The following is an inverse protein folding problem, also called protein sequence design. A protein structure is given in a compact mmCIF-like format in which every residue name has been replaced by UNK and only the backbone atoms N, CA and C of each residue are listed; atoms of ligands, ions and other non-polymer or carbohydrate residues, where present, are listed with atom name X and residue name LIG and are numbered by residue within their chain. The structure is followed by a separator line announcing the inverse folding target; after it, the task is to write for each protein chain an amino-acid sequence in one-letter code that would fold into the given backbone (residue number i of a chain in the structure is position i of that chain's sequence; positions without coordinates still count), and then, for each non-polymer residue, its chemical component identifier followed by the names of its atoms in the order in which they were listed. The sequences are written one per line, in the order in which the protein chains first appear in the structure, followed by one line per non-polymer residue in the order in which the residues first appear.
data_IF_487553463171
#
_entry.id   IF_487553463171
#
_cell.length_a   1.000
_cell.length_b   1.000
_cell.length_c   1.000
_cell.angle_alpha   90.00
_cell.angle_beta   90.00
_cell.angle_gamma   90.00
#
_symmetry.space_group_name_H-M   'P 1'
#
loop_
_entity.id
_entity.type
_entity.pdbx_description
1 polymer ?
#
# COMPACT_ATOMS: atom_id res chain seq x y z
N UNK A 1 -17.39 15.40 -11.45
CA UNK A 1 -17.41 14.32 -10.77
C UNK A 1 -16.39 13.35 -11.12
N UNK A 2 -15.85 12.84 -10.79
CA UNK A 2 -15.04 12.14 -10.68
C UNK A 2 -15.71 10.76 -10.87
N UNK A 3 -15.43 9.67 -11.95
CA UNK A 3 -16.06 8.47 -11.65
C UNK A 3 -15.83 7.51 -10.76
N UNK A 4 -17.01 7.03 -9.73
CA UNK A 4 -16.71 6.74 -8.50
C UNK A 4 -15.83 4.72 -8.98
N UNK A 5 -16.39 4.22 -10.04
CA UNK A 5 -15.88 2.87 -10.20
C UNK A 5 -14.53 2.92 -10.16
N UNK A 6 -13.30 3.51 -11.17
CA UNK A 6 -11.78 2.80 -11.20
C UNK A 6 -10.87 4.01 -9.78
N UNK A 7 -11.64 4.71 -9.14
CA UNK A 7 -11.07 5.61 -8.38
C UNK A 7 -11.21 4.95 -7.09
N UNK A 8 -12.55 4.68 -6.61
CA UNK A 8 -12.49 3.54 -5.63
C UNK A 8 -11.79 2.69 -5.06
N UNK A 9 -11.53 1.32 -6.19
CA UNK A 9 -10.94 0.55 -6.23
C UNK A 9 -9.16 0.59 -6.49
N UNK A 10 -8.68 2.24 -6.91
CA UNK A 10 -7.38 2.15 -6.59
C UNK A 10 -7.27 2.88 -5.14
N UNK A 11 -7.89 3.71 -4.76
CA UNK A 11 -7.65 4.54 -3.31
C UNK A 11 -7.57 3.17 -2.33
N UNK A 12 -8.65 2.36 -2.27
CA UNK A 12 -8.87 1.06 -1.24
C UNK A 12 -7.90 -0.06 -1.87
N UNK A 13 -6.31 0.11 -1.91
CA UNK A 13 -5.64 -0.56 -2.47
C UNK A 13 -4.63 -1.24 -1.62
N UNK A 14 -4.04 -1.01 -0.57
CA UNK A 14 -3.55 -1.62 0.48
C UNK A 14 -4.46 -2.55 1.16
N UNK A 15 -5.56 -2.59 1.62
CA UNK A 15 -6.54 -3.23 2.18
C UNK A 15 -7.28 -4.75 1.55
N UNK A 16 -6.99 -4.84 0.14
CA UNK A 16 -7.82 -5.62 -0.43
C UNK A 16 -6.67 -6.35 -1.24
N UNK A 17 -6.31 -5.94 -2.30
CA UNK A 17 -5.07 -6.38 -3.07
C UNK A 17 -3.87 -5.43 -3.68
N UNK A 18 -3.12 -6.07 -3.14
CA UNK A 18 -1.80 -5.01 -2.70
C UNK A 18 -0.75 -5.85 -3.53
N UNK A 19 -0.38 -5.05 -4.44
CA UNK A 19 1.25 -5.08 -5.15
C UNK A 19 2.15 -5.20 -4.16
N UNK A 20 2.25 -4.41 -3.06
CA UNK A 20 3.45 -4.44 -2.04
C UNK A 20 3.25 -5.58 -1.35
N UNK A 21 2.60 -6.49 -1.40
CA UNK A 21 2.33 -7.79 -0.64
C UNK A 21 3.22 -9.33 -1.70
N UNK A 22 3.21 -8.56 -3.27
CA UNK A 22 4.21 -9.22 -3.91
C UNK A 22 5.42 -8.93 -3.90
N UNK A 23 5.99 -8.11 -2.96
CA UNK A 23 7.58 -7.43 -3.26
C UNK A 23 7.69 -8.11 -1.87
N UNK A 24 7.44 -8.26 -0.54
CA UNK A 24 7.37 -8.60 0.56
C UNK A 24 7.06 -10.13 0.40
N UNK A 25 6.56 -10.79 -0.01
CA UNK A 25 6.16 -12.48 0.18
C UNK A 25 7.41 -12.93 -0.24
N UNK A 26 8.01 -12.95 -0.98
CA UNK A 26 9.82 -13.59 -0.89
C UNK A 26 10.78 -13.14 -0.39
N UNK A 27 10.64 -12.44 0.31
CA UNK A 27 11.24 -11.71 1.50
C UNK A 27 10.90 -12.50 3.02
N UNK A 28 9.64 -12.85 2.97
CA UNK A 28 9.03 -13.52 4.28
C UNK A 28 9.25 -14.94 3.82
N UNK A 29 9.00 -15.61 2.46
CA UNK A 29 9.47 -16.87 2.55
C UNK A 29 10.66 -17.25 2.60
N UNK A 30 11.92 -16.67 2.49
CA UNK A 30 13.00 -16.79 2.83
C UNK A 30 13.48 -16.63 4.23
N UNK A 31 12.38 -16.40 4.98
CA UNK A 31 12.71 -16.47 6.76
C UNK A 31 11.77 -16.93 7.13
N UNK A 32 11.14 -17.82 6.56
CA UNK A 32 10.16 -19.05 7.42
C UNK A 32 10.89 -20.36 7.86
N UNK A 33 10.62 -20.64 9.20
CA UNK A 33 11.43 -22.34 9.23
C UNK A 33 10.64 -23.17 9.33
N UNK A 34 9.44 -23.11 8.73
CA UNK A 34 8.38 -24.07 7.85
C UNK A 34 7.39 -23.61 7.45
N UNK A 35 7.51 -24.38 5.67
CA UNK A 35 6.33 -23.92 4.80
C UNK A 35 4.91 -24.24 5.62
N UNK A 36 4.68 -25.52 6.47
CA UNK A 36 3.25 -25.20 7.61
C UNK A 36 2.80 -23.69 7.63
N UNK A 37 4.01 -22.95 8.43
CA UNK A 37 3.29 -21.82 8.77
C UNK A 37 3.39 -20.75 7.36
N UNK A 38 3.31 -21.35 6.35
CA UNK A 38 2.80 -20.15 5.34
C UNK A 38 1.64 -19.68 5.50
N UNK A 39 0.58 -20.55 5.36
CA UNK A 39 -0.93 -20.16 5.69
C UNK A 39 -1.38 -19.16 7.03
N UNK A 40 -0.45 -18.90 7.76
CA UNK A 40 -0.85 -18.51 9.05
C UNK A 40 0.75 -16.95 9.05
N UNK A 41 1.43 -16.90 7.98
CA UNK A 41 2.22 -15.85 7.58
C UNK A 41 1.69 -14.86 6.32
N UNK A 42 0.84 -15.33 5.25
CA UNK A 42 0.39 -14.78 4.10
C UNK A 42 -0.87 -14.77 4.42
N UNK A 43 -1.51 -15.20 4.40
CA UNK A 43 -3.22 -15.20 4.77
C UNK A 43 -3.59 -14.97 6.07
N UNK A 44 -3.10 -15.36 7.30
CA UNK A 44 -3.64 -14.27 8.32
C UNK A 44 -3.16 -13.14 8.61
N UNK A 45 -2.41 -13.15 8.50
CA UNK A 45 -1.54 -11.46 7.84
C UNK A 45 -2.36 -10.66 6.82
N UNK A 46 -2.69 -11.04 6.07
CA UNK A 46 -3.55 -10.19 4.86
C UNK A 46 -5.28 -10.48 5.94
N UNK A 47 -5.75 -11.19 6.46
CA UNK A 47 -7.06 -11.10 7.31
C UNK A 47 -6.84 -10.49 8.17
N UNK A 48 -5.82 -9.91 9.13
CA UNK A 48 -5.42 -9.31 9.84
C UNK A 48 -5.64 -7.34 9.44
N UNK A 49 -4.64 -7.60 8.06
CA UNK A 49 -4.92 -6.09 7.54
C UNK A 49 -5.95 -5.89 7.19
N UNK A 50 -6.75 -6.76 6.48
CA UNK A 50 -8.32 -6.27 6.31
C UNK A 50 -9.39 -5.97 6.79
N UNK A 51 -9.18 -6.89 8.34
CA UNK A 51 -9.56 -6.54 9.51
C UNK A 51 -9.79 -4.70 10.08
N UNK A 52 -8.70 -4.75 9.96
CA UNK A 52 -8.16 -3.08 10.42
C UNK A 52 -8.52 -2.26 9.29
N UNK A 53 -8.45 -2.42 7.93
CA UNK A 53 -8.80 -1.61 7.35
C UNK A 53 -10.31 -1.32 7.26
N UNK A 54 -10.89 -2.48 7.89
CA UNK A 54 -12.57 -2.28 7.89
C UNK A 54 -13.04 -1.91 8.87
N UNK A 55 -12.19 -1.45 10.24
CA UNK A 55 -12.29 -0.98 11.24
C UNK A 55 -12.16 0.62 10.81
N UNK A 56 -11.02 1.02 10.33
CA UNK A 56 -10.78 2.64 9.92
C UNK A 56 -11.87 3.06 9.07
N UNK A 57 -12.33 2.09 8.08
CA UNK A 57 -13.37 2.42 7.39
C UNK A 57 -14.57 2.77 7.91
N UNK A 58 -14.79 1.77 8.99
CA UNK A 58 -16.24 2.06 9.97
C UNK A 58 -15.90 2.95 10.63
N UNK A 59 -14.66 3.81 11.34
CA UNK A 59 -14.46 4.68 11.89
C UNK A 59 -14.69 5.90 11.28
N UNK A 60 -14.43 6.18 10.03
CA UNK A 60 -14.59 7.04 9.28
C UNK A 60 -16.21 7.26 8.86
N UNK A 61 -16.83 6.60 8.59
CA UNK A 61 -18.48 6.32 8.45
C UNK A 61 -18.93 6.91 9.53
N UNK A 62 -18.50 6.38 10.80
CA UNK A 62 -19.54 6.77 11.81
C UNK A 62 -19.16 8.23 12.70
N UNK A 63 -17.88 8.95 12.38
CA UNK A 63 -17.42 10.04 12.87
C UNK A 63 -17.79 11.35 12.13
N UNK A 64 -17.80 11.23 10.66
CA UNK A 64 -18.27 12.13 9.91
C UNK A 64 -19.55 11.53 9.08
N UNK A 65 -20.64 12.61 9.63
CA UNK A 65 -22.20 12.34 8.93
C UNK A 65 -21.98 12.86 7.39
N UNK A 66 -23.49 12.67 6.88
CA UNK A 66 -23.78 13.18 5.91
C UNK A 66 -25.22 14.30 5.99
N UNK A 67 -24.76 15.34 6.02
CA UNK A 67 -25.97 16.55 6.15
C UNK A 67 -26.11 17.27 4.84
N UNK A 68 -26.72 17.31 4.29
CA UNK A 68 -27.49 18.12 2.78
C UNK A 68 -26.50 17.42 1.87
N UNK A 69 -26.03 16.03 2.14
CA UNK A 69 -25.52 15.58 0.63
C UNK A 69 -23.71 15.78 0.67
N UNK A 70 -23.31 16.27 2.08
CA UNK A 70 -22.51 16.65 1.69
C UNK A 70 -21.25 16.36 3.38
N UNK A 71 -20.28 15.79 3.24
CA UNK A 71 -19.31 14.98 4.45
C UNK A 71 -19.35 16.29 5.56
N UNK A 72 -19.96 16.57 6.65
CA UNK A 72 -19.65 17.64 7.34
C UNK A 72 -18.59 17.04 8.61
N UNK A 73 -17.60 17.89 8.37
CA UNK A 73 -16.09 17.88 9.33
C UNK A 73 -15.01 17.03 8.63
N UNK A 74 -15.66 16.46 7.52
CA UNK A 74 -14.73 15.14 6.92
C UNK A 74 -13.61 16.10 6.02
N UNK A 75 -13.98 17.36 4.92
CA UNK A 75 -13.39 17.72 4.27
C UNK A 75 -12.45 19.29 5.27
N UNK A 76 -12.86 19.66 6.67
CA UNK A 76 -12.36 20.07 7.13
C UNK A 76 -11.10 19.81 7.89
N UNK A 77 -11.29 18.48 8.50
CA UNK A 77 -9.87 17.39 8.80
C UNK A 77 -8.77 17.09 7.55
N UNK A 78 -9.47 16.87 6.40
CA UNK A 78 -8.81 16.34 5.43
C UNK A 78 -7.55 18.02 4.98
N UNK A 79 -8.29 18.90 5.08
CA UNK A 79 -8.14 20.17 4.72
C UNK A 79 -6.38 20.52 5.95
N UNK A 80 -6.74 20.38 7.19
CA UNK A 80 -6.33 20.46 8.39
C UNK A 80 -4.64 18.87 8.06
N UNK A 81 -4.88 17.91 6.85
CA UNK A 81 -4.06 17.03 6.48
C UNK A 81 -4.60 15.43 7.52
N UNK A 82 -3.62 14.96 6.46
CA UNK A 82 -4.21 13.18 6.93
C UNK A 82 -3.92 12.88 8.23
N UNK A 83 -2.73 12.92 8.79
CA UNK A 83 -2.52 13.27 10.25
C UNK A 83 -3.27 13.72 11.10
N UNK A 84 -3.91 14.87 10.73
CA UNK A 84 -5.21 15.62 11.70
C UNK A 84 -6.40 14.57 11.66
N UNK A 85 -6.57 14.61 10.40
CA UNK A 85 -7.90 13.25 10.48
C UNK A 85 -7.37 11.96 11.50
N UNK A 86 -6.76 11.62 11.32
CA UNK A 86 -6.23 9.96 12.19
C UNK A 86 -6.19 10.33 13.56
N UNK A 87 -5.34 11.20 13.63
CA UNK A 87 -5.48 12.14 15.45
C UNK A 87 -7.23 12.52 15.80
N UNK A 88 -8.00 12.98 15.30
CA UNK A 88 -9.17 13.47 15.02
C UNK A 88 -10.06 12.22 15.84
N UNK A 89 -9.97 11.35 14.37
CA UNK A 89 -10.31 9.40 14.90
C UNK A 89 -9.91 9.10 15.40
N UNK A 90 -8.51 9.18 16.25
CA UNK A 90 -8.42 8.28 17.28
C UNK A 90 -8.52 8.63 18.67
N UNK A 91 -9.05 10.17 18.60
CA UNK A 91 -9.39 11.05 20.13
C UNK A 91 -10.87 10.93 20.06
N UNK A 92 -11.62 10.77 19.58
CA UNK A 92 -13.05 10.95 19.27
C UNK A 92 -13.37 9.41 19.57
N UNK A 93 -12.70 8.22 19.20
CA UNK A 93 -12.89 6.98 19.35
C UNK A 93 -12.38 6.29 21.42
N UNK A 94 -10.99 6.53 21.19
CA UNK A 94 -10.66 6.07 22.30
C UNK A 94 -10.14 7.12 23.24
N UNK A 95 -10.48 8.66 22.96
CA UNK A 95 -9.67 9.71 24.30
C UNK A 95 -8.71 9.61 24.30
N UNK A 96 -7.98 10.72 25.55
CA UNK A 96 -6.77 10.68 25.45
C UNK A 96 -5.33 9.95 25.03
N UNK A 97 -6.13 8.56 26.31
CA UNK A 97 -4.91 7.62 26.37
C UNK A 97 -4.27 6.87 25.25
N UNK A 98 -5.61 6.59 24.26
CA UNK A 98 -6.01 5.79 23.04
C UNK A 98 -5.56 6.47 22.05
N UNK A 99 -5.33 7.49 21.99
CA UNK A 99 -4.76 8.11 21.02
C UNK A 99 -3.26 8.47 20.89
N UNK A 100 -2.71 8.49 22.27
CA UNK A 100 -0.93 8.61 22.69
C UNK A 100 -0.75 7.25 22.15
N UNK A 101 -1.20 5.96 22.21
CA UNK A 101 -0.97 4.74 22.01
C UNK A 101 -1.24 4.77 20.40
N UNK A 102 -2.49 4.69 19.79
CA UNK A 102 -2.71 4.91 18.67
C UNK A 102 -1.63 5.95 17.70
N UNK A 103 -0.59 6.48 17.86
CA UNK A 103 -0.48 7.67 17.26
C UNK A 103 1.03 7.30 17.24
N UNK A 104 1.77 6.56 18.34
CA UNK A 104 2.84 5.57 18.38
C UNK A 104 2.79 4.18 17.08
N UNK A 105 1.77 3.84 17.28
CA UNK A 105 1.43 2.90 15.68
C UNK A 105 1.38 3.41 14.58
N UNK A 106 0.62 4.54 14.05
CA UNK A 106 0.78 5.22 13.21
C UNK A 106 2.19 5.71 12.90
N UNK A 107 2.89 6.24 13.88
CA UNK A 107 4.08 6.70 13.42
C UNK A 107 5.30 5.54 13.29
N UNK A 108 5.16 4.49 14.16
CA UNK A 108 5.76 3.26 13.92
C UNK A 108 5.44 2.73 12.50
N UNK A 109 4.73 2.26 12.42
CA UNK A 109 3.80 1.63 10.90
C UNK A 109 4.81 2.13 9.41
N UNK A 110 4.75 3.03 9.30
CA UNK A 110 5.47 3.79 7.99
C UNK A 110 6.76 3.38 8.36
N UNK A 111 7.69 3.50 9.30
CA UNK A 111 9.15 3.52 9.46
C UNK A 111 9.45 1.99 9.31
N UNK A 112 8.13 1.12 9.73
CA UNK A 112 9.44 -0.67 9.68
C UNK A 112 9.03 -0.99 8.00
N UNK A 113 7.32 -0.27 7.34
CA UNK A 113 7.14 -0.65 5.92
C UNK A 113 8.15 -0.25 5.11
N UNK A 114 8.60 0.86 4.92
CA UNK A 114 9.84 2.10 4.60
C UNK A 114 11.34 1.26 4.70
N UNK A 115 11.95 1.01 5.76
CA UNK A 115 12.51 -0.39 5.69
C UNK A 115 12.39 -1.44 4.79
N UNK A 116 11.49 -2.08 5.15
CA UNK A 116 10.96 -3.77 3.68
C UNK A 116 11.16 -2.92 2.34
N UNK A 117 10.66 -1.87 2.41
CA UNK A 117 9.96 -1.74 1.07
C UNK A 117 11.60 -1.17 0.41
N UNK A 118 12.37 0.27 0.93
CA UNK A 118 13.72 -0.04 0.20
C UNK A 118 14.72 -0.79 0.53
N UNK A 119 14.53 -1.87 1.22
CA UNK A 119 15.24 -3.01 1.06
C UNK A 119 15.16 -4.24 -0.15
N UNK A 120 13.71 -3.76 -0.57
CA UNK A 120 13.17 -4.66 -1.78
C UNK A 120 13.41 -4.20 -2.52
N UNK A 121 13.66 -2.70 -3.05
CA UNK A 121 13.88 -2.21 -4.13
C UNK A 121 15.49 -2.54 -4.29
N UNK A 122 16.79 -2.15 -3.50
CA UNK A 122 17.62 -2.41 -3.40
C UNK A 122 17.95 -4.17 -3.80
N UNK A 123 17.67 -4.64 -3.26
CA UNK A 123 17.50 -6.09 -3.72
C UNK A 123 16.85 -6.54 -5.28
N UNK A 124 15.92 -5.60 -5.37
CA UNK A 124 15.92 -5.56 -7.13
C UNK A 124 16.56 -4.94 -7.72
N UNK A 125 16.72 -4.21 -7.70
CA UNK A 125 18.36 -3.20 -8.02
C UNK A 125 19.41 -3.68 -8.52
N UNK A 126 19.92 -4.63 -7.63
CA UNK A 126 21.00 -5.66 -6.95
C UNK A 126 21.10 -6.62 -8.49
N UNK A 127 19.77 -7.29 -8.53
CA UNK A 127 20.05 -8.48 -9.49
C UNK A 127 19.78 -8.14 -10.33
N UNK A 128 18.82 -6.92 -10.95
CA UNK A 128 18.88 -6.45 -12.25
C UNK A 128 20.22 -6.05 -12.70
N UNK A 129 21.27 -5.11 -11.86
CA UNK A 129 22.46 -4.90 -12.09
C UNK A 129 23.51 -6.04 -11.77
N UNK A 130 23.32 -6.76 -11.48
CA UNK A 130 24.35 -8.39 -11.09
C UNK A 130 25.20 -7.54 -10.09
N UNK A 131 24.74 -6.71 -8.96
CA UNK A 131 25.98 -6.36 -8.21
C UNK A 131 25.45 -7.63 -6.53
N UNK A 132 26.59 -7.82 -6.59
CA UNK A 132 26.97 -8.31 -5.31
C UNK A 132 26.63 -7.92 -4.00
N UNK A 133 25.84 -8.62 -3.16
CA UNK A 133 25.19 -7.98 -2.14
C UNK A 133 26.08 -8.60 -0.68
N UNK A 134 26.80 -9.34 -0.76
CA UNK A 134 27.81 -9.53 0.14
C UNK A 134 28.91 -8.50 0.73
N UNK A 135 29.05 -7.42 -0.13
CA UNK A 135 29.88 -6.45 0.33
C UNK A 135 29.28 -5.30 0.95
N UNK A 136 29.78 -4.39 2.05
CA UNK A 136 29.01 -3.31 2.21
C UNK A 136 28.89 -2.27 1.34
N UNK A 137 30.31 -2.00 0.95
CA UNK A 137 30.44 -0.87 -0.23
C UNK A 137 29.77 -0.84 -1.14
N UNK A 138 29.52 -2.38 -1.49
CA UNK A 138 27.77 -2.60 -2.67
C UNK A 138 26.46 -2.20 -2.44
N UNK A 139 26.74 -2.84 -0.95
CA UNK A 139 25.18 -2.33 -0.44
C UNK A 139 25.18 -0.94 -0.43
N UNK A 140 26.23 -0.06 0.24
CA UNK A 140 25.85 1.25 -0.02
C UNK A 140 25.55 2.23 -1.12
N UNK A 141 26.49 1.72 -2.25
CA UNK A 141 26.51 2.16 -3.31
C UNK A 141 24.88 1.71 -4.26
N UNK A 142 24.12 1.05 -3.78
CA UNK A 142 22.21 0.58 -4.44
C UNK A 142 21.50 1.40 -2.87
N UNK A 143 22.05 1.38 -1.78
CA UNK A 143 21.22 2.27 -0.53
C UNK A 143 21.24 3.31 -0.67
N UNK A 144 22.49 4.60 -1.25
CA UNK A 144 22.22 5.97 -0.97
C UNK A 144 21.34 6.23 -2.11
N UNK A 145 21.28 5.89 -3.50
CA UNK A 145 20.72 6.44 -4.67
C UNK A 145 19.20 6.35 -4.31
N UNK A 146 18.79 5.46 -3.73
CA UNK A 146 17.54 4.42 -3.33
C UNK A 146 16.99 5.49 -2.25
N UNK A 147 17.68 5.60 -0.76
CA UNK A 147 17.36 6.81 -0.17
C UNK A 147 17.13 7.77 -0.47
N UNK A 148 18.20 8.12 -1.26
CA UNK A 148 17.91 9.94 -1.86
C UNK A 148 17.15 10.07 -2.80
N UNK A 149 16.29 9.01 -3.72
CA UNK A 149 15.07 9.92 -4.18
C UNK A 149 14.04 9.64 -3.61
N UNK A 150 14.25 8.53 -1.73
CA UNK A 150 12.82 8.90 -0.85
C UNK A 150 12.93 9.97 -0.41
N UNK A 151 14.61 10.61 0.25
CA UNK A 151 14.36 11.98 0.74
C UNK A 151 13.97 12.86 0.23
N UNK A 152 14.92 12.99 -0.97
CA UNK A 152 14.45 13.99 -2.02
C UNK A 152 12.47 14.06 -2.16
N UNK A 153 12.26 13.16 -2.69
CA UNK A 153 10.26 12.93 -2.50
C UNK A 153 9.58 13.96 -1.54
N UNK A 154 10.16 13.14 -0.32
CA UNK A 154 9.66 13.62 1.06
C UNK A 154 10.02 14.98 1.85
N UNK A 155 11.41 15.69 1.32
CA UNK A 155 11.70 16.91 1.85
C UNK A 155 11.04 17.79 0.34
N UNK A 156 10.85 17.14 -0.67
CA UNK A 156 10.16 18.23 -1.46
C UNK A 156 8.66 18.39 -1.57
N UNK A 157 7.98 17.03 -0.68
CA UNK A 157 6.99 17.15 -0.11
C UNK A 157 6.42 18.31 0.93
N UNK A 158 7.55 18.59 2.22
CA UNK A 158 7.72 19.23 3.07
C UNK A 158 8.03 20.64 2.42
N UNK A 159 8.81 21.11 1.72
CA UNK A 159 9.21 22.17 0.85
C UNK A 159 7.98 23.01 -0.05
N UNK A 160 7.02 22.26 -0.02
CA UNK A 160 5.71 22.26 -1.07
C UNK A 160 6.12 22.39 -2.50
N UNK A 161 7.34 21.76 -2.92
CA UNK A 161 7.42 21.57 -4.44
C UNK A 161 6.65 20.53 -4.97
N UNK A 162 6.46 19.34 -4.17
CA UNK A 162 5.66 17.92 -4.95
C UNK A 162 4.68 17.91 -3.98
N UNK A 163 3.25 17.91 -4.62
CA UNK A 163 1.93 17.20 -3.96
C UNK A 163 2.01 16.26 -3.66
N UNK A 164 1.80 15.91 -2.41
CA UNK A 164 1.89 14.54 -1.77
C UNK A 164 0.41 13.43 -2.11
N UNK A 165 -0.30 14.63 -3.18
CA UNK A 165 -2.33 14.00 -3.45
C UNK A 165 -1.67 13.41 -4.89
N UNK A 166 -0.63 13.61 -5.62
CA UNK A 166 -0.29 13.31 -6.65
C UNK A 166 0.53 12.10 -6.85
N UNK A 167 1.45 12.04 -6.04
CA UNK A 167 2.10 10.74 -5.35
C UNK A 167 1.44 9.79 -5.47
N UNK A 168 0.70 9.97 -4.07
CA UNK A 168 -0.20 9.20 -3.80
C UNK A 168 -0.69 8.69 -4.64
N UNK A 169 -1.44 8.99 -5.68
CA UNK A 169 -2.03 8.70 -6.70
C UNK A 169 -1.53 8.04 -7.72
N UNK A 170 -0.15 8.61 -7.94
CA UNK A 170 0.88 7.16 -8.72
C UNK A 170 1.44 5.91 -8.08
N UNK A 171 1.57 6.16 -6.71
CA UNK A 171 2.00 4.45 -6.18
C UNK A 171 0.55 3.93 -6.02
N UNK A 172 -0.59 4.30 -5.82
CA UNK A 172 -1.95 3.54 -5.95
C UNK A 172 -1.73 2.73 -7.11
N UNK A 173 -1.99 3.47 -7.92
CA UNK A 173 -2.26 2.97 -9.70
C UNK A 173 -1.17 2.15 -10.12
N UNK A 174 0.11 2.30 -9.62
CA UNK A 174 1.32 1.54 -9.56
C UNK A 174 1.45 0.01 -9.00
N UNK A 175 0.99 -0.10 -8.01
CA UNK A 175 0.69 -0.85 -6.70
C UNK A 175 -0.40 -1.64 -7.19
N UNK A 176 -1.47 -1.09 -7.65
CA UNK A 176 -2.58 -2.29 -8.16
C UNK A 176 -2.33 -2.85 -9.37
N UNK A 177 -1.44 -1.89 -10.55
CA UNK A 177 -0.94 -2.41 -11.44
C UNK A 177 -0.13 -3.91 -11.61
N UNK A 178 0.92 -3.48 -10.37
CA UNK A 178 1.81 -4.44 -10.06
C UNK A 178 0.90 -5.63 -9.38
N UNK A 179 -0.13 -5.27 -8.24
CA UNK A 179 -1.31 -6.57 -8.13
C UNK A 179 -1.58 -7.46 -9.22
N UNK A 180 -1.85 -6.52 -10.44
CA UNK A 180 -2.62 -7.40 -11.70
C UNK A 180 -1.61 -8.35 -12.29
N UNK A 181 -0.59 -7.48 -12.64
CA UNK A 181 0.50 -8.28 -13.38
C UNK A 181 1.17 -10.11 -12.25
N UNK A 182 0.84 -9.81 -11.06
CA UNK A 182 1.36 -10.66 -9.97
C UNK A 182 0.35 -12.08 -10.05
N UNK A 183 -1.32 -11.36 -10.06
CA UNK A 183 -2.20 -12.14 -10.17
C UNK A 183 -2.37 -13.10 -11.37
N UNK A 184 -1.71 -12.31 -12.89
CA UNK A 184 -1.99 -13.64 -13.72
C UNK A 184 -0.71 -14.09 -14.42
N UNK A 185 0.08 -13.89 -13.52
CA UNK A 185 1.56 -14.47 -13.01
C UNK A 185 1.30 -15.96 -12.01
N UNK A 186 0.80 -15.79 -11.20
CA UNK A 186 -0.09 -16.90 -10.69
C UNK A 186 -1.02 -17.35 -10.63
N UNK A 187 -1.74 -16.90 -11.87
CA UNK A 187 -2.69 -18.38 -12.70
C UNK A 187 -2.01 -18.38 -13.75
N UNK A 188 -0.85 -18.10 -14.05
CA UNK A 188 -0.49 -19.10 -15.53
C UNK A 188 0.49 -20.52 -14.53
N UNK A 189 0.91 -19.83 -13.05
CA UNK A 189 1.83 -21.28 -12.66
C UNK A 189 0.63 -21.90 -12.02
N UNK A 190 -0.49 -21.69 -11.55
CA UNK A 190 -2.01 -22.93 -11.17
C UNK A 190 -1.94 -23.30 -12.60
N UNK A 191 -1.95 -22.72 -13.65
CA UNK A 191 -2.14 -23.27 -14.88
C UNK A 191 -1.11 -24.24 -15.11
N UNK A 192 -0.16 -24.67 -15.34
CA UNK A 192 0.97 -25.47 -15.44
C UNK A 192 0.99 -26.39 -14.55
N UNK A 193 0.59 -26.15 -13.31
CA UNK A 193 0.36 -27.22 -12.11
C UNK A 193 -1.11 -27.86 -11.85
N UNK A 194 -1.72 -27.66 -13.34
CA UNK A 194 -2.95 -28.06 -13.16
C UNK A 194 -4.27 -27.98 -11.62
N UNK A 195 -3.76 -26.82 -11.51
CA UNK A 195 -4.45 -26.69 -10.00
C UNK A 195 -5.54 -25.70 -10.99
N UNK A 196 -6.48 -25.43 -9.81
CA UNK A 196 -7.69 -24.55 -10.40
C UNK A 196 -7.41 -22.97 -10.15
N UNK A 197 -6.88 -22.25 -11.87
CA UNK A 197 -6.44 -21.11 -11.68
C UNK A 197 -7.63 -20.06 -11.83
N UNK A 198 -8.75 -20.31 -11.89
CA UNK A 198 -9.78 -19.41 -11.70
C UNK A 198 -9.45 -18.80 -10.40
N UNK A 199 -8.91 -19.02 -9.30
CA UNK A 199 -9.09 -18.30 -8.09
C UNK A 199 -8.41 -17.00 -8.18
N UNK A 200 -7.27 -17.18 -9.15
CA UNK A 200 -6.16 -16.01 -8.79
C UNK A 200 -6.45 -15.24 -10.63
N UNK A 201 -7.58 -16.03 -11.49
CA UNK A 201 -7.77 -15.61 -12.91
C UNK A 201 -8.80 -14.18 -13.04
N UNK A 202 -9.93 -15.02 -11.86
CA UNK A 202 -10.68 -13.74 -11.81
C UNK A 202 -10.85 -12.86 -10.85
N UNK A 203 -9.68 -12.27 -10.20
CA UNK A 203 -9.19 -11.02 -9.52
C UNK A 203 -8.53 -10.50 -10.62
N UNK A 204 -7.91 -11.30 -11.26
CA UNK A 204 -6.79 -10.74 -12.08
C UNK A 204 -7.35 -9.60 -12.88
N UNK A 205 -8.42 -10.30 -13.52
CA UNK A 205 -9.31 -9.73 -15.09
C UNK A 205 -10.25 -8.34 -14.23
N UNK A 206 -10.52 -8.49 -13.02
CA UNK A 206 -10.65 -7.23 -12.34
C UNK A 206 -9.93 -6.33 -12.17
N UNK A 207 -8.92 -6.65 -11.82
CA UNK A 207 -7.80 -5.76 -11.64
C UNK A 207 -7.06 -5.05 -12.94
N UNK A 208 -7.40 -5.93 -13.48
CA UNK A 208 -7.32 -5.37 -15.34
C UNK A 208 -7.73 -4.47 -15.87
N UNK A 209 -9.75 -4.45 -15.49
CA UNK A 209 -10.76 -3.82 -15.46
C UNK A 209 -10.42 -2.22 -14.71
N UNK A 210 -10.01 -2.80 -13.58
CA UNK A 210 -10.22 -1.40 -12.90
C UNK A 210 -8.85 -0.71 -13.35
N UNK A 211 -7.68 -1.07 -13.31
CA UNK A 211 -6.09 -0.18 -13.90
C UNK A 211 -5.74 0.08 -14.98
N UNK A 212 -6.60 -0.41 -16.18
CA UNK A 212 -6.92 0.01 -17.38
C UNK A 212 -8.12 1.28 -17.52
N UNK A 213 -8.98 0.86 -16.80
CA UNK A 213 -9.99 2.37 -16.49
C UNK A 213 -9.56 3.57 -15.98
N UNK A 214 -8.63 3.03 -14.76
CA UNK A 214 -7.86 4.03 -14.22
C UNK A 214 -7.02 5.10 -15.25
N UNK A 215 -6.06 4.18 -16.09
CA UNK A 215 -5.42 4.69 -16.66
C UNK A 215 -6.16 5.87 -17.42
N UNK A 216 -6.73 5.22 -18.67
CA UNK A 216 -7.63 6.07 -19.46
C UNK A 216 -8.66 7.16 -19.05
N UNK A 217 -8.80 7.39 -17.57
CA UNK A 217 -9.63 8.14 -16.79
C UNK A 217 -9.01 9.36 -15.81
N UNK A 218 -7.88 8.30 -15.81
CA UNK A 218 -6.80 10.03 -14.56
C UNK A 218 -6.92 11.14 -15.53
N UNK A 219 -6.90 12.35 -14.28
CA UNK A 219 -6.75 13.46 -14.83
C UNK A 219 -5.60 13.94 -14.97
N UNK A 220 -4.61 12.98 -15.05
CA UNK A 220 -2.74 13.41 -15.68
C UNK A 220 -2.60 12.37 -16.76
N UNK A 221 -3.29 11.98 -17.66
CA UNK A 221 -3.63 11.45 -18.41
C UNK A 221 -4.40 12.32 -19.96
#
# INVERSE_FOLDING_TARGET
NTPIWSFMFITVACGAISGFHSTQSPLMARCMKSEKQGHFVFYGAMVSEGVIALIWAAAGCALYTITDGKMVGLAEALAAGQSAAIYDVCLKTMGKVGVALAMIGVVICPITSGDTAFRSARLTLSDWLKIDQDSYANRLKLCVPVLGVGAFLGIGNALGFINYTVIWRYFSWTNQTLAMIVLWAASMYLFKEKKNFWITAVPATFMSAVSCTYFVLAPEC
#
